data_IF_211330593913
#
_entry.id   IF_211330593913
#
_cell.length_a   1.000
_cell.length_b   1.000
_cell.length_c   1.000
_cell.angle_alpha   90.00
_cell.angle_beta   90.00
_cell.angle_gamma   90.00
#
_symmetry.space_group_name_H-M   'P 1'
#
loop_
_entity.id
_entity.type
_entity.pdbx_description
1 polymer ?
#
# COMPACT_ATOMS: atom_id res chain seq x y z
N UNK A 1 4.20 -7.10 6.43
CA UNK A 1 5.32 -7.06 6.63
C UNK A 1 5.42 -6.17 5.56
N UNK A 2 6.33 -5.06 4.52
CA UNK A 2 6.12 -4.32 3.72
C UNK A 2 7.34 -4.53 2.72
N UNK A 3 7.39 -4.14 1.70
CA UNK A 3 8.43 -4.02 0.36
C UNK A 3 8.53 -2.56 -0.21
N UNK A 4 9.26 -2.13 -0.52
CA UNK A 4 9.57 -0.94 -0.74
C UNK A 4 10.61 -0.82 -1.39
N UNK A 5 10.40 0.33 -2.47
CA UNK A 5 11.35 0.81 -3.76
C UNK A 5 11.32 2.22 -3.98
N UNK A 6 12.08 2.66 -4.49
CA UNK A 6 12.00 4.58 -4.30
C UNK A 6 12.97 4.88 -5.64
N UNK A 7 12.56 5.75 -5.75
CA UNK A 7 13.71 6.81 -7.40
C UNK A 7 13.55 7.68 -7.02
N UNK A 8 14.66 8.84 -6.33
CA UNK A 8 14.49 10.44 -6.68
C UNK A 8 15.73 10.66 -7.54
N UNK A 9 15.49 12.09 -8.57
CA UNK A 9 15.87 12.54 -9.33
C UNK A 9 16.03 13.97 -9.34
N UNK A 10 17.13 14.69 -9.47
CA UNK A 10 17.39 15.82 -8.86
C UNK A 10 18.07 16.48 -10.52
N UNK A 11 16.64 16.81 -11.33
CA UNK A 11 17.66 17.34 -12.79
C UNK A 11 17.94 18.81 -13.07
N UNK A 12 17.83 19.54 -11.71
CA UNK A 12 17.98 20.83 -11.76
C UNK A 12 18.45 21.12 -10.53
N UNK A 13 19.20 22.35 -9.98
CA UNK A 13 19.78 22.29 -8.66
C UNK A 13 18.43 22.58 -7.32
N UNK A 14 17.07 23.40 -8.56
CA UNK A 14 16.03 24.05 -7.35
C UNK A 14 15.08 22.75 -7.39
N UNK A 15 14.77 21.53 -8.44
CA UNK A 15 14.18 20.62 -8.85
C UNK A 15 14.06 19.69 -8.75
N UNK A 16 13.16 18.64 -7.76
CA UNK A 16 13.75 17.16 -7.33
C UNK A 16 12.69 16.40 -7.42
N UNK A 17 12.30 15.02 -8.34
CA UNK A 17 10.87 14.50 -9.11
C UNK A 17 11.28 12.71 -8.38
N UNK A 18 10.63 12.67 -7.08
CA UNK A 18 10.50 11.40 -6.20
C UNK A 18 9.77 10.72 -6.55
N UNK A 19 10.05 9.16 -6.96
CA UNK A 19 8.85 7.89 -7.01
C UNK A 19 9.04 7.17 -5.75
N UNK A 20 7.84 6.44 -5.98
CA UNK A 20 7.98 5.77 -4.68
C UNK A 20 6.91 4.09 -5.04
N UNK A 21 6.88 2.82 -4.54
CA UNK A 21 6.15 1.92 -4.89
C UNK A 21 6.36 0.78 -3.64
N UNK A 22 5.47 0.75 -2.79
CA UNK A 22 5.17 -0.43 -1.48
C UNK A 22 4.20 -1.52 -1.74
N UNK A 23 4.43 -2.45 -1.66
CA UNK A 23 3.67 -3.91 -1.20
C UNK A 23 3.79 -3.63 0.36
N UNK A 24 2.01 -4.03 0.89
CA UNK A 24 2.23 -4.09 1.81
C UNK A 24 1.51 -5.95 1.97
N UNK A 25 1.96 -6.72 2.64
CA UNK A 25 1.66 -7.88 3.28
C UNK A 25 0.93 -7.57 4.56
N UNK A 26 -0.24 -8.22 4.33
CA UNK A 26 -1.16 -8.64 5.03
C UNK A 26 -1.09 -10.05 5.69
N UNK A 27 -0.99 -10.00 7.18
CA UNK A 27 -1.75 -11.15 7.64
C UNK A 27 -3.25 -11.77 7.09
N UNK A 28 -3.33 -13.21 7.18
CA UNK A 28 -4.57 -13.92 6.99
C UNK A 28 -5.83 -13.09 8.13
N UNK A 29 -6.79 -12.86 7.92
CA UNK A 29 -7.58 -12.79 8.56
C UNK A 29 -8.55 -13.45 8.72
N UNK A 30 -8.87 -14.46 9.60
CA UNK A 30 -9.57 -15.26 9.77
C UNK A 30 -11.12 -14.57 9.98
N UNK A 31 -12.38 -15.13 9.52
CA UNK A 31 -13.69 -14.02 9.50
C UNK A 31 -14.17 -15.38 9.87
N UNK A 32 -15.03 -15.55 11.39
CA UNK A 32 -16.03 -16.32 11.71
C UNK A 32 -17.32 -15.32 11.62
N UNK A 33 -18.15 -15.12 11.10
CA UNK A 33 -19.31 -14.52 11.76
C UNK A 33 -20.77 -15.50 11.24
N UNK A 34 -21.77 -15.20 11.93
CA UNK A 34 -23.26 -14.88 11.96
C UNK A 34 -24.13 -14.30 11.63
N UNK A 35 -24.58 -14.32 10.53
CA UNK A 35 -25.36 -13.36 9.90
C UNK A 35 -26.96 -13.12 10.37
N UNK A 36 -27.37 -12.48 10.18
CA UNK A 36 -29.01 -12.12 10.99
C UNK A 36 -30.17 -13.11 10.85
N UNK A 37 -29.86 -13.99 9.52
CA UNK A 37 -30.62 -15.01 9.35
C UNK A 37 -30.50 -16.19 9.71
N UNK A 38 -29.33 -16.30 10.52
CA UNK A 38 -28.66 -17.30 10.76
C UNK A 38 -27.75 -18.08 10.32
N UNK A 39 -27.17 -17.70 8.95
CA UNK A 39 -26.21 -18.48 8.05
C UNK A 39 -24.69 -17.97 8.74
N UNK A 40 -23.62 -18.75 8.53
CA UNK A 40 -21.80 -19.10 9.15
C UNK A 40 -21.26 -18.53 7.90
N UNK A 41 -20.38 -17.36 7.98
CA UNK A 41 -19.55 -17.39 6.80
C UNK A 41 -18.13 -17.33 7.75
N UNK A 42 -17.50 -18.73 7.71
CA UNK A 42 -16.26 -18.95 7.94
C UNK A 42 -15.13 -18.97 6.86
N UNK A 43 -14.21 -18.53 6.99
CA UNK A 43 -13.07 -18.31 6.14
C UNK A 43 -11.86 -17.22 6.30
N UNK A 44 -11.19 -17.21 5.68
CA UNK A 44 -9.54 -16.78 5.54
C UNK A 44 -9.73 -15.00 4.40
N UNK A 45 -9.44 -13.92 4.96
CA UNK A 45 -9.27 -12.77 4.10
C UNK A 45 -7.70 -12.69 3.79
N UNK A 46 -7.28 -12.84 2.72
CA UNK A 46 -6.01 -12.94 1.83
C UNK A 46 -6.09 -11.34 1.31
N UNK A 47 -4.56 -10.38 2.25
CA UNK A 47 -5.46 -9.33 1.56
C UNK A 47 -3.88 -8.84 1.16
N UNK A 48 -3.78 -7.91 0.34
CA UNK A 48 -2.60 -7.12 -0.10
C UNK A 48 -3.07 -5.65 -0.69
N UNK A 49 -1.91 -4.79 -0.18
CA UNK A 49 -2.30 -3.48 -0.79
C UNK A 49 -1.06 -2.85 -1.90
N UNK A 50 -0.95 -2.48 -2.82
CA UNK A 50 -0.06 -1.91 -3.62
C UNK A 50 -0.57 -0.42 -3.69
N UNK A 51 0.92 0.77 -3.37
CA UNK A 51 0.96 2.06 -2.74
C UNK A 51 1.74 2.46 -3.75
N UNK A 52 1.65 3.40 -4.75
CA UNK A 52 2.38 3.81 -5.97
C UNK A 52 2.39 5.54 -5.39
N UNK A 53 3.50 6.34 -5.48
CA UNK A 53 3.61 7.93 -5.31
C UNK A 53 4.74 8.57 -6.33
N UNK A 54 4.03 9.73 -6.13
CA UNK A 54 4.87 10.60 -7.28
C UNK A 54 5.18 12.07 -6.44
N UNK A 55 6.40 12.01 -6.33
CA UNK A 55 6.64 14.20 -5.50
C UNK A 55 7.43 14.80 -6.63
N UNK A 56 6.99 16.04 -6.35
CA UNK A 56 7.88 17.03 -6.65
C UNK A 56 8.27 17.88 -5.73
N UNK A 57 9.27 18.31 -5.74
CA UNK A 57 9.88 19.36 -4.67
C UNK A 57 10.83 20.21 -5.50
N UNK A 58 10.35 21.74 -5.49
CA UNK A 58 11.21 22.85 -6.48
C UNK A 58 10.98 23.70 -4.95
N UNK A 59 12.63 24.40 -5.35
CA UNK A 59 12.91 25.80 -4.08
C UNK A 59 12.91 27.27 -4.80
N UNK A 60 12.43 28.12 -4.26
CA UNK A 60 12.72 29.36 -5.15
C UNK A 60 13.67 30.18 -3.98
#
# INVERSE_FOLDING_TARGET
IVLAGGLSWTPREDLTIDAGYQHLFFDDAPIDKVGSSGDRLVGEFDNAADIVSVGLNWRF
#
